data_IF_706168771349
#
_entry.id   IF_706168771349
#
_cell.length_a   1.000
_cell.length_b   1.000
_cell.length_c   1.000
_cell.angle_alpha   90.00
_cell.angle_beta   90.00
_cell.angle_gamma   90.00
#
_symmetry.space_group_name_H-M   'P 1'
#
loop_
_entity.id
_entity.type
_entity.pdbx_description
1 polymer ?
#
# COMPACT_ATOMS: atom_id res chain seq x y z
N UNK A 1 9.77 0.95 23.74
CA UNK A 1 10.26 0.22 22.04
C UNK A 1 8.99 -0.77 22.32
N UNK A 2 8.01 -0.53 21.48
CA UNK A 2 6.97 -1.07 20.64
C UNK A 2 7.59 -1.99 19.80
N UNK A 3 7.98 -3.47 19.84
CA UNK A 3 8.15 -4.40 18.43
C UNK A 3 6.87 -4.42 18.07
N UNK A 4 6.32 -3.77 16.74
CA UNK A 4 5.25 -4.28 15.92
C UNK A 4 5.21 -6.19 15.81
N UNK A 5 4.44 -6.43 16.24
CA UNK A 5 4.12 -7.99 15.43
C UNK A 5 3.36 -7.99 14.69
N UNK A 6 4.41 -8.03 13.38
CA UNK A 6 3.42 -7.41 11.63
C UNK A 6 2.26 -8.66 11.68
N UNK A 7 1.99 -10.53 12.97
CA UNK A 7 1.17 -10.76 12.57
C UNK A 7 -0.21 -10.72 12.91
N UNK A 8 -0.31 -9.14 13.42
CA UNK A 8 -1.82 -8.68 13.58
C UNK A 8 -2.53 -7.58 12.65
N UNK A 9 -1.32 -7.54 11.74
CA UNK A 9 -2.07 -6.58 10.48
C UNK A 9 -1.76 -7.41 8.94
N UNK A 10 -3.05 -8.47 9.47
CA UNK A 10 -3.52 -9.48 7.94
C UNK A 10 -3.84 -8.88 7.09
N UNK A 11 -3.26 -7.46 6.15
CA UNK A 11 -2.99 -6.86 5.05
C UNK A 11 -3.16 -8.01 3.79
N UNK A 12 -4.02 -8.81 3.70
CA UNK A 12 -3.98 -8.90 2.31
C UNK A 12 -3.94 -7.95 1.45
N UNK A 13 -3.02 -7.58 0.80
CA UNK A 13 -3.09 -6.48 -0.29
C UNK A 13 -3.11 -7.67 -1.78
N UNK A 14 -4.36 -7.63 -2.38
CA UNK A 14 -4.76 -8.15 -3.84
C UNK A 14 -4.43 -6.38 -4.57
N UNK A 15 -3.66 -6.94 -5.81
CA UNK A 15 -2.84 -5.85 -6.62
C UNK A 15 -3.96 -4.82 -7.26
N UNK A 16 -5.62 -5.14 -7.09
CA UNK A 16 -6.59 -4.67 -7.25
C UNK A 16 -7.11 -3.26 -6.73
N UNK A 17 -6.60 -3.73 -5.47
CA UNK A 17 -7.07 -2.88 -4.33
C UNK A 17 -6.27 -1.76 -3.49
N UNK A 18 -5.43 -1.49 -4.57
CA UNK A 18 -4.51 -0.16 -3.73
C UNK A 18 -4.81 1.12 -3.29
N UNK A 19 -5.71 1.47 -3.45
CA UNK A 19 -6.32 2.78 -2.71
C UNK A 19 -6.69 2.33 -1.37
N UNK A 20 -7.28 0.47 -1.27
CA UNK A 20 -7.98 0.14 -0.01
C UNK A 20 -6.70 -0.06 0.86
N UNK A 21 -5.28 -0.21 0.02
CA UNK A 21 -4.61 -0.21 0.88
C UNK A 21 -3.78 0.54 1.74
N UNK A 22 -3.70 2.02 0.89
CA UNK A 22 -3.19 3.32 1.38
C UNK A 22 -4.05 3.85 2.26
N UNK A 23 -5.51 3.58 2.27
CA UNK A 23 -6.38 3.58 3.57
C UNK A 23 -6.35 2.93 4.83
N UNK A 24 -6.17 1.72 4.30
CA UNK A 24 -5.57 0.83 5.48
C UNK A 24 -4.26 1.68 6.01
N UNK A 25 -3.56 1.99 5.42
CA UNK A 25 -2.18 2.10 5.99
C UNK A 25 -2.43 3.39 6.95
N UNK A 26 -2.88 4.77 6.23
CA UNK A 26 -3.00 5.80 7.18
C UNK A 26 -4.06 5.78 8.18
N UNK A 27 -4.86 4.86 7.76
CA UNK A 27 -5.44 4.42 9.59
C UNK A 27 -4.83 4.11 10.61
N UNK A 28 -3.87 3.03 10.32
CA UNK A 28 -3.11 2.22 11.23
C UNK A 28 -2.35 3.37 11.70
N UNK A 29 -1.69 4.30 10.67
CA UNK A 29 -0.43 5.26 11.40
C UNK A 29 -1.15 6.47 12.33
N UNK A 30 -2.46 6.52 11.90
CA UNK A 30 -3.50 7.56 13.07
C UNK A 30 -3.44 7.07 14.17
N UNK A 31 -3.62 6.15 14.37
CA UNK A 31 -4.16 4.95 15.31
C UNK A 31 -2.91 4.51 16.23
N UNK A 32 -1.82 4.62 15.55
CA UNK A 32 -0.20 4.36 16.42
C UNK A 32 0.69 5.76 16.57
N UNK A 33 -0.63 7.11 16.09
CA UNK A 33 0.77 8.17 16.22
C UNK A 33 1.91 8.48 15.39
N UNK A 34 1.87 7.28 14.38
CA UNK A 34 3.47 6.87 13.27
C UNK A 34 3.19 7.84 12.72
N UNK A 35 4.58 8.72 11.95
CA UNK A 35 5.05 10.02 11.17
C UNK A 35 4.43 9.36 9.65
N UNK A 36 4.13 10.05 8.51
CA UNK A 36 4.69 9.56 7.26
C UNK A 36 5.49 9.15 6.74
N UNK A 37 6.77 9.68 7.29
CA UNK A 37 8.06 8.97 7.33
C UNK A 37 8.36 7.55 7.42
N UNK A 38 7.73 6.74 9.13
CA UNK A 38 7.73 5.63 9.48
C UNK A 38 6.69 4.72 8.53
N UNK A 39 5.52 5.10 7.90
CA UNK A 39 4.96 5.01 7.00
C UNK A 39 5.45 4.28 6.27
N UNK A 40 6.08 4.75 5.45
CA UNK A 40 6.56 5.16 3.97
C UNK A 40 8.10 3.99 4.21
N UNK A 41 8.46 3.73 5.25
CA UNK A 41 9.61 2.82 4.89
C UNK A 41 9.19 1.07 6.01
N UNK A 42 7.84 1.00 6.86
CA UNK A 42 7.03 0.31 7.03
C UNK A 42 6.32 -0.97 6.34
N UNK A 43 5.80 -0.10 5.38
CA UNK A 43 4.68 -0.66 4.60
C UNK A 43 5.15 -2.19 3.56
N UNK A 44 6.41 -2.45 3.67
CA UNK A 44 7.11 -3.13 2.72
C UNK A 44 6.97 -4.54 3.43
N UNK A 45 6.99 -4.38 5.06
CA UNK A 45 7.26 -5.55 6.11
C UNK A 45 5.73 -6.06 6.06
N UNK A 46 4.91 -4.68 6.06
CA UNK A 46 3.04 -5.42 6.02
C UNK A 46 2.36 -6.11 5.04
N UNK A 47 3.35 -6.28 4.22
CA UNK A 47 2.90 -7.27 3.03
C UNK A 47 3.59 -8.16 2.95
N UNK A 48 2.82 -9.38 2.57
CA UNK A 48 2.62 -10.97 3.62
C UNK A 48 3.81 -11.77 1.99
N UNK A 49 3.24 -10.91 0.97
CA UNK A 49 3.57 -12.04 -0.96
C UNK A 49 4.71 -10.55 -1.13
N UNK A 50 6.11 -11.99 -0.76
CA UNK A 50 7.56 -11.61 -1.29
C UNK A 50 7.55 -10.75 -2.50
N UNK A 51 7.06 -10.66 -3.73
CA UNK A 51 7.13 -10.30 -4.90
C UNK A 51 6.22 -8.29 -4.79
N UNK A 52 5.26 -8.34 -3.70
CA UNK A 52 4.93 -6.97 -3.43
C UNK A 52 5.95 -6.25 -2.65
N UNK A 53 6.37 -7.17 -2.09
CA UNK A 53 7.25 -6.27 -0.59
C UNK A 53 8.44 -5.85 -1.66
N UNK A 54 9.26 -6.50 -2.67
CA UNK A 54 9.79 -6.54 -3.35
C UNK A 54 10.17 -4.95 -4.30
N UNK A 55 8.62 -5.08 -4.83
CA UNK A 55 8.55 -4.14 -5.36
C UNK A 55 8.27 -2.64 -5.03
N UNK A 56 7.66 -2.80 -4.00
CA UNK A 56 7.39 -1.56 -2.73
C UNK A 56 8.88 -0.70 -2.60
N UNK A 57 9.71 -1.32 -2.07
CA UNK A 57 10.91 -1.65 -1.80
C UNK A 57 11.82 -1.08 -2.65
N UNK A 58 11.55 -1.23 -4.25
CA UNK A 58 12.20 -0.86 -5.38
C UNK A 58 11.71 1.08 -5.77
N UNK A 59 10.64 1.23 -5.56
CA UNK A 59 9.73 2.18 -5.27
C UNK A 59 10.79 3.56 -4.61
N UNK A 60 10.43 4.90 -5.14
CA UNK A 60 11.60 5.91 -5.31
C UNK A 60 10.72 6.52 -3.64
N UNK A 61 9.78 6.81 -3.42
CA UNK A 61 8.50 7.22 -2.33
C UNK A 61 9.08 6.27 -0.79
N UNK A 62 9.13 5.08 -1.52
CA UNK A 62 10.45 4.11 0.04
C UNK A 62 11.35 4.24 0.27
N UNK A 63 12.61 4.29 -0.81
CA UNK A 63 13.72 4.72 -0.96
C UNK A 63 14.42 5.97 0.45
N UNK A 64 13.29 7.25 -0.11
CA UNK A 64 13.23 8.61 0.17
C UNK A 64 12.89 8.94 1.57
N UNK A 65 11.63 7.60 1.84
CA UNK A 65 11.06 7.94 2.74
C UNK A 65 9.81 8.77 2.92
N UNK A 66 9.08 9.11 1.98
CA UNK A 66 8.17 10.10 1.36
C UNK A 66 7.28 9.40 0.99
N UNK A 67 5.86 9.32 1.97
CA UNK A 67 4.63 8.43 1.84
C UNK A 67 3.91 8.98 0.73
N UNK A 68 3.82 10.48 0.26
CA UNK A 68 2.91 10.99 -0.94
C UNK A 68 3.46 10.58 -2.57
N UNK A 69 5.37 10.54 -2.05
CA UNK A 69 5.83 10.12 -3.54
C UNK A 69 5.54 8.57 -3.68
N UNK A 70 5.48 7.74 -2.57
CA UNK A 70 5.05 6.34 -2.45
C UNK A 70 4.12 5.95 -2.75
N UNK A 71 2.55 6.66 -2.34
CA UNK A 71 0.88 6.50 -2.78
C UNK A 71 1.44 6.68 -4.75
N UNK A 72 2.20 7.80 -5.34
CA UNK A 72 1.86 7.86 -6.42
C UNK A 72 2.58 6.77 -6.98
N UNK A 73 3.88 6.28 -6.71
CA UNK A 73 4.79 5.27 -7.07
C UNK A 73 3.36 4.08 -7.00
N UNK A 74 2.65 3.74 -5.79
CA UNK A 74 1.80 2.53 -5.71
C UNK A 74 0.90 2.84 -6.88
N UNK A 75 0.27 3.71 -7.04
CA UNK A 75 -1.04 3.53 -7.80
C UNK A 75 -0.39 3.49 -9.28
N UNK A 76 0.98 4.12 -9.41
CA UNK A 76 1.24 4.25 -11.51
C UNK A 76 1.52 2.40 -11.39
N UNK A 77 2.07 1.61 -10.75
CA UNK A 77 1.94 0.66 -10.70
C UNK A 77 0.74 -0.53 -11.04
N UNK A 78 0.05 -0.41 -9.32
CA UNK A 78 -1.12 -0.93 -9.75
C UNK A 78 -2.36 -0.38 -9.60
N UNK A 79 -2.54 0.69 -9.61
CA UNK A 79 -3.60 1.20 -9.90
C UNK A 79 -4.44 2.02 -11.50
N UNK A 80 -3.66 1.10 -12.22
CA UNK A 80 -4.01 0.58 -13.62
C UNK A 80 -5.08 -0.03 -13.54
N UNK A 81 -6.46 0.41 -13.59
CA UNK A 81 -7.92 -0.64 -13.45
C UNK A 81 -7.48 -1.11 -15.00
N UNK A 82 -6.99 -2.31 -14.56
CA UNK A 82 -7.28 -3.48 -15.94
C UNK A 82 -8.09 -3.27 -17.00
N UNK A 83 -8.14 -3.54 -18.38
CA UNK A 83 -9.14 -3.06 -19.06
C UNK A 83 -10.63 -3.60 -18.50
N UNK A 84 -10.97 -4.78 -17.91
CA UNK A 84 -11.86 -5.90 -17.32
C UNK A 84 -12.73 -5.26 -16.23
N UNK A 85 -11.80 -4.14 -16.00
CA UNK A 85 -13.03 -3.66 -14.54
C UNK A 85 -13.61 -1.81 -15.72
N UNK A 86 -13.40 -1.42 -16.50
CA UNK A 86 -14.34 -0.50 -17.57
C UNK A 86 -15.33 -1.10 -17.77
N UNK A 87 -15.21 -2.30 -17.96
CA UNK A 87 -16.49 -3.25 -18.55
C UNK A 87 -17.48 -3.48 -17.95
N UNK A 88 -17.16 -3.85 -16.58
CA UNK A 88 -18.30 -4.69 -15.34
C UNK A 88 -19.03 -3.32 -14.76
N UNK A 89 -18.58 -1.62 -15.01
CA UNK A 89 -19.32 -0.91 -14.35
C UNK A 89 -20.28 -0.34 -15.53
N UNK A 90 -20.08 -0.74 -16.87
CA UNK A 90 -20.64 0.06 -17.97
C UNK A 90 -21.98 -1.31 -18.33
N UNK A 91 -21.70 -2.06 -17.69
CA UNK A 91 -23.01 -3.23 -17.73
C UNK A 91 -24.27 -2.86 -16.74
N UNK A 92 -24.06 -2.06 -15.67
CA UNK A 92 -25.54 -1.82 -15.13
C UNK A 92 -26.07 -0.30 -15.65
N UNK A 93 -26.57 -0.40 -16.49
CA UNK A 93 -27.67 0.17 -16.76
C UNK A 93 -29.01 -0.55 -18.12
#
# INVERSE_FOLDING_TARGET
>A
MVEIRAKEYNMWFDRNYVEILIKKVENIAEIKGESQRDIARQIAFWTKDGEISYHIEGMQGYKIGDWDQLKVDTKRRWGTISPQRRYTLSSIT
#
